data_IF_296410491916
#
_entry.id   IF_296410491916
#
_cell.length_a   1.000
_cell.length_b   1.000
_cell.length_c   1.000
_cell.angle_alpha   90.00
_cell.angle_beta   90.00
_cell.angle_gamma   90.00
#
_symmetry.space_group_name_H-M   'P 1'
#
loop_
_entity.id
_entity.type
_entity.pdbx_description
1 polymer ?
#
# COMPACT_ATOMS: atom_id res chain seq x y z
N UNK A 1 -29.59 35.82 -19.92
CA UNK A 1 -28.62 35.36 -19.26
C UNK A 1 -28.55 35.79 -17.44
N UNK A 2 -28.15 37.16 -17.38
CA UNK A 2 -27.94 37.33 -15.89
C UNK A 2 -28.66 36.90 -14.76
N UNK A 3 -30.09 36.94 -15.19
CA UNK A 3 -31.33 36.62 -14.44
C UNK A 3 -31.16 35.12 -14.40
N UNK A 4 -31.16 34.54 -15.10
CA UNK A 4 -30.88 32.50 -15.16
C UNK A 4 -29.74 32.52 -14.14
N UNK A 5 -28.27 33.24 -14.22
CA UNK A 5 -27.41 33.10 -13.29
C UNK A 5 -27.68 33.77 -11.55
N UNK A 6 -28.18 34.44 -11.40
CA UNK A 6 -28.94 35.14 -10.15
C UNK A 6 -29.60 34.08 -9.41
N UNK A 7 -30.74 33.47 -10.62
CA UNK A 7 -31.93 32.50 -9.71
C UNK A 7 -30.98 31.18 -9.16
N UNK A 8 -29.95 30.73 -9.86
CA UNK A 8 -28.88 29.81 -9.52
C UNK A 8 -28.05 29.63 -8.68
N UNK A 9 -27.74 31.20 -8.55
CA UNK A 9 -27.20 31.43 -7.24
C UNK A 9 -27.72 31.32 -5.84
N UNK A 10 -28.87 32.02 -6.03
CA UNK A 10 -29.81 32.18 -4.65
C UNK A 10 -30.34 31.09 -4.33
N UNK A 11 -30.28 30.15 -5.32
CA UNK A 11 -31.31 28.25 -4.89
C UNK A 11 -29.25 27.74 -3.87
N UNK A 12 -28.46 28.36 -4.13
CA UNK A 12 -27.00 27.73 -3.55
C UNK A 12 -27.45 27.98 -1.89
N UNK A 13 -27.46 29.77 -1.78
CA UNK A 13 -27.60 30.24 -0.76
C UNK A 13 -28.74 29.41 0.63
N UNK A 14 -29.78 29.19 -0.34
CA UNK A 14 -31.03 28.70 0.46
C UNK A 14 -30.71 27.42 1.30
N UNK A 15 -29.87 26.29 0.27
CA UNK A 15 -29.25 24.77 0.78
C UNK A 15 -28.53 24.95 1.60
N UNK A 16 -27.77 25.96 2.22
CA UNK A 16 -26.92 26.25 3.37
C UNK A 16 -27.42 26.52 4.49
N UNK A 17 -29.05 27.21 4.25
CA UNK A 17 -29.76 27.46 6.05
C UNK A 17 -30.43 26.24 6.77
N UNK A 18 -30.58 25.95 5.73
CA UNK A 18 -31.34 23.87 5.89
C UNK A 18 -30.65 23.14 6.79
N UNK A 19 -29.12 22.96 6.35
CA UNK A 19 -28.44 21.99 6.92
C UNK A 19 -27.57 22.56 8.05
N UNK A 20 -27.46 24.16 8.28
CA UNK A 20 -27.08 25.10 9.20
C UNK A 20 -27.91 24.60 10.52
N UNK A 21 -29.53 25.12 10.29
CA UNK A 21 -30.42 24.95 11.58
C UNK A 21 -30.68 22.96 11.97
N UNK A 22 -30.39 22.47 11.02
CA UNK A 22 -30.29 20.77 11.46
C UNK A 22 -29.09 20.80 12.21
N UNK A 23 -28.09 21.19 11.79
CA UNK A 23 -26.64 20.84 12.56
C UNK A 23 -26.77 21.55 14.17
N UNK A 24 -27.53 22.75 14.03
CA UNK A 24 -27.57 22.85 15.42
C UNK A 24 -28.88 22.70 16.17
N UNK A 25 -30.03 21.99 15.52
CA UNK A 25 -31.09 21.34 16.50
C UNK A 25 -30.68 20.19 17.14
N UNK A 26 -31.67 19.77 18.03
CA UNK A 26 -31.43 18.82 18.95
C UNK A 26 -32.61 17.65 18.55
N UNK A 27 -32.84 17.77 17.64
CA UNK A 27 -33.65 16.71 17.07
C UNK A 27 -33.09 15.57 16.34
N UNK A 28 -33.01 14.81 16.86
CA UNK A 28 -31.91 13.66 16.46
C UNK A 28 -32.76 12.79 15.04
N UNK A 29 -34.17 12.76 15.28
CA UNK A 29 -34.75 12.67 13.95
C UNK A 29 -34.49 12.76 12.27
N UNK A 30 -34.34 14.73 12.75
CA UNK A 30 -33.69 15.32 11.22
C UNK A 30 -32.79 14.82 10.87
N UNK A 31 -31.46 14.98 12.12
CA UNK A 31 -29.84 15.17 11.71
C UNK A 31 -30.14 13.34 11.13
N UNK A 32 -30.78 12.59 11.36
CA UNK A 32 -30.92 10.87 10.58
C UNK A 32 -31.47 11.24 8.89
N UNK A 33 -32.11 12.04 8.79
CA UNK A 33 -33.09 11.89 7.91
C UNK A 33 -32.47 12.88 6.72
N UNK A 34 -31.88 14.39 7.56
CA UNK A 34 -30.98 15.17 6.49
C UNK A 34 -29.76 14.85 5.93
N UNK A 35 -29.05 13.70 7.26
CA UNK A 35 -27.28 13.22 7.16
C UNK A 35 -27.87 12.25 5.72
N UNK A 36 -29.23 11.25 5.83
CA UNK A 36 -29.42 10.10 4.99
C UNK A 36 -29.36 11.06 3.54
N UNK A 37 -30.19 11.72 3.40
CA UNK A 37 -30.14 12.59 1.90
C UNK A 37 -29.13 13.23 1.35
N UNK A 38 -28.26 13.45 2.63
CA UNK A 38 -26.53 14.33 2.39
C UNK A 38 -25.43 13.14 1.99
N UNK A 39 -25.70 11.80 2.24
CA UNK A 39 -25.13 10.96 2.27
C UNK A 39 -25.64 10.44 0.91
N UNK A 40 -27.03 10.30 0.43
CA UNK A 40 -27.62 9.91 -0.88
C UNK A 40 -26.79 10.90 -2.27
N UNK A 41 -26.94 12.22 -1.79
CA UNK A 41 -25.75 13.01 -2.65
C UNK A 41 -24.52 12.97 -2.49
N UNK A 42 -24.00 12.17 -2.40
CA UNK A 42 -22.47 12.16 -2.13
C UNK A 42 -21.90 13.11 -1.60
N UNK A 43 -22.38 14.05 -0.94
CA UNK A 43 -21.91 15.13 0.32
C UNK A 43 -21.55 14.65 2.02
N UNK A 44 -20.57 13.59 1.58
CA UNK A 44 -20.17 12.99 2.92
C UNK A 44 -19.66 13.57 3.84
N UNK A 45 -18.79 14.80 3.73
CA UNK A 45 -18.48 15.50 5.03
C UNK A 45 -19.50 16.24 5.80
N UNK A 46 -20.43 16.73 4.92
CA UNK A 46 -21.66 16.81 5.49
C UNK A 46 -22.74 15.94 6.64
N UNK A 47 -22.80 14.73 6.06
CA UNK A 47 -23.58 13.86 6.46
C UNK A 47 -22.70 13.02 7.55
N UNK A 48 -21.73 13.32 7.52
CA UNK A 48 -20.49 12.82 8.59
C UNK A 48 -20.95 13.23 9.71
N UNK A 49 -21.01 14.66 9.60
CA UNK A 49 -21.06 15.76 10.90
C UNK A 49 -22.15 15.53 11.36
N UNK A 50 -23.40 15.15 10.92
CA UNK A 50 -24.82 15.26 11.19
C UNK A 50 -24.59 13.75 12.22
N UNK A 51 -24.32 12.55 11.40
CA UNK A 51 -24.40 11.26 11.96
C UNK A 51 -22.77 11.04 13.34
N UNK A 52 -22.05 11.59 13.24
CA UNK A 52 -21.38 11.88 14.50
C UNK A 52 -22.09 12.59 15.75
N UNK A 53 -23.07 13.28 15.39
CA UNK A 53 -23.92 14.19 16.70
C UNK A 53 -25.00 13.05 17.27
N UNK A 54 -25.50 12.04 16.17
CA UNK A 54 -26.24 11.49 16.66
C UNK A 54 -26.23 9.71 16.52
N UNK A 55 -25.02 9.10 16.69
CA UNK A 55 -24.35 7.75 16.57
C UNK A 55 -24.88 7.47 18.47
N UNK A 56 -24.19 8.11 19.14
CA UNK A 56 -24.21 7.50 20.73
C UNK A 56 -25.79 7.26 21.18
N UNK A 57 -26.80 7.75 20.61
CA UNK A 57 -28.09 8.30 20.99
C UNK A 57 -29.20 6.97 20.12
N UNK A 58 -28.20 6.15 18.98
CA UNK A 58 -29.18 5.57 17.96
C UNK A 58 -28.35 3.64 18.33
N UNK A 59 -27.95 4.10 19.73
CA UNK A 59 -27.44 2.38 20.09
C UNK A 59 -28.73 1.70 20.74
N UNK A 60 -29.12 0.59 20.15
CA UNK A 60 -30.16 -0.41 20.46
C UNK A 60 -31.05 -0.22 19.45
N UNK A 61 -31.25 0.79 18.84
CA UNK A 61 -32.56 1.93 18.05
C UNK A 61 -32.22 0.59 16.75
N UNK A 62 -33.37 0.63 16.17
CA UNK A 62 -33.35 -0.11 14.46
C UNK A 62 -32.32 0.36 13.57
N UNK A 63 -32.62 1.79 13.05
CA UNK A 63 -31.86 2.40 12.46
C UNK A 63 -30.67 2.21 12.89
N UNK A 64 -29.97 2.02 14.03
CA UNK A 64 -28.55 1.55 14.14
C UNK A 64 -27.15 1.38 13.10
N UNK A 65 -27.73 -0.28 12.36
CA UNK A 65 -27.31 -0.51 11.49
C UNK A 65 -26.86 0.51 10.18
N UNK A 66 -27.72 1.40 9.69
CA UNK A 66 -28.08 2.01 8.71
C UNK A 66 -27.05 3.18 8.87
N UNK A 67 -27.13 3.31 9.95
CA UNK A 67 -26.98 4.38 10.56
C UNK A 67 -25.06 4.55 10.88
N UNK A 68 -25.06 3.55 11.50
CA UNK A 68 -23.43 2.61 11.72
C UNK A 68 -22.64 2.76 10.04
N UNK A 69 -23.25 2.14 9.39
CA UNK A 69 -22.81 1.83 7.88
C UNK A 69 -22.59 3.39 7.22
N UNK A 70 -23.58 3.83 6.98
CA UNK A 70 -23.22 5.17 6.49
C UNK A 70 -21.99 5.97 6.86
N UNK A 71 -22.38 6.13 8.46
CA UNK A 71 -21.26 6.79 9.02
C UNK A 71 -19.96 6.23 8.70
N UNK A 72 -19.35 4.91 8.66
CA UNK A 72 -18.11 4.78 8.80
C UNK A 72 -17.60 4.89 7.02
N UNK A 73 -18.88 4.55 6.39
CA UNK A 73 -18.57 4.83 4.73
C UNK A 73 -18.09 5.99 4.13
N UNK A 74 -18.84 7.19 5.41
CA UNK A 74 -18.73 8.52 5.26
C UNK A 74 -17.23 8.94 5.61
N UNK A 75 -16.77 8.25 6.62
CA UNK A 75 -15.28 8.68 7.06
C UNK A 75 -14.20 7.49 6.29
N UNK A 76 -14.55 6.73 4.83
CA UNK A 76 -13.52 6.42 3.57
C UNK A 76 -13.66 7.15 2.86
N UNK A 77 -14.99 7.86 2.22
CA UNK A 77 -15.27 8.59 1.37
C UNK A 77 -14.84 9.83 2.07
N UNK A 78 -14.24 10.41 2.71
CA UNK A 78 -13.66 11.41 3.17
C UNK A 78 -12.22 11.36 3.00
N UNK A 79 -11.92 10.27 3.28
CA UNK A 79 -10.32 9.95 3.07
C UNK A 79 -9.57 9.95 4.47
N UNK A 80 -10.25 10.23 5.59
CA UNK A 80 -10.19 9.99 7.10
C UNK A 80 -9.51 8.15 7.14
N UNK A 81 -9.07 7.63 6.93
CA UNK A 81 -8.70 6.54 6.94
C UNK A 81 -8.54 5.81 8.42
N UNK A 82 -7.67 6.12 8.99
CA UNK A 82 -7.75 5.86 10.82
C UNK A 82 -9.10 5.67 11.13
N UNK A 83 -10.23 6.77 11.08
CA UNK A 83 -11.15 6.37 11.48
C UNK A 83 -11.94 5.70 11.32
N UNK A 84 -12.16 5.32 9.70
CA UNK A 84 -13.00 4.48 8.55
C UNK A 84 -12.38 3.16 9.21
N UNK A 85 -11.26 2.86 9.23
CA UNK A 85 -10.69 1.50 9.82
C UNK A 85 -11.23 0.68 10.84
N UNK A 86 -11.38 1.82 12.08
CA UNK A 86 -12.13 1.94 13.32
C UNK A 86 -13.31 1.73 13.26
N UNK A 87 -14.27 2.44 12.66
CA UNK A 87 -15.89 2.14 12.54
C UNK A 87 -15.70 0.98 12.19
N UNK A 88 -15.56 0.89 10.49
CA UNK A 88 -15.76 -0.53 9.95
C UNK A 88 -15.46 -1.74 10.39
N UNK A 89 -14.72 -1.90 11.41
CA UNK A 89 -13.95 -3.20 12.13
C UNK A 89 -15.63 -2.82 13.00
N UNK A 90 -15.43 -1.71 14.09
CA UNK A 90 -16.58 -1.97 15.10
C UNK A 90 -17.97 -2.08 14.37
N UNK A 91 -18.05 -1.32 13.40
CA UNK A 91 -19.61 -2.09 12.82
C UNK A 91 -19.64 -3.77 12.29
N UNK A 92 -18.47 -4.13 11.73
CA UNK A 92 -18.50 -5.50 11.10
C UNK A 92 -18.37 -6.49 12.67
N UNK A 93 -18.09 -5.98 13.97
CA UNK A 93 -18.40 -6.73 15.01
C UNK A 93 -19.63 -6.53 15.30
N UNK A 94 -20.32 -5.18 14.72
CA UNK A 94 -21.10 -4.83 16.06
C UNK A 94 -22.68 -6.15 15.05
N UNK A 95 -22.71 -6.02 14.11
CA UNK A 95 -23.72 -6.44 13.20
C UNK A 95 -23.16 -7.81 12.11
N UNK A 96 -22.40 -8.69 12.49
CA UNK A 96 -22.18 -10.25 12.15
C UNK A 96 -22.56 -10.25 10.32
N UNK A 97 -23.88 -10.40 10.78
CA UNK A 97 -25.07 -10.97 10.05
C UNK A 97 -25.38 -9.75 9.24
N UNK A 98 -24.85 -8.55 8.67
CA UNK A 98 -25.16 -7.67 7.90
C UNK A 98 -25.03 -8.08 6.78
N UNK A 99 -26.28 -7.44 5.67
CA UNK A 99 -25.91 -8.05 4.00
C UNK A 99 -24.90 -6.82 3.46
N UNK A 100 -24.43 -6.06 4.90
CA UNK A 100 -23.11 -4.99 4.61
C UNK A 100 -22.12 -5.55 5.13
N UNK A 101 -21.88 -6.35 6.16
CA UNK A 101 -20.83 -6.81 6.60
C UNK A 101 -19.22 -6.77 6.11
N UNK A 102 -19.59 -7.79 4.18
CA UNK A 102 -18.61 -7.89 3.61
C UNK A 102 -17.78 -6.57 3.35
N UNK A 103 -18.80 -5.80 2.77
CA UNK A 103 -18.62 -4.59 2.40
C UNK A 103 -17.50 -3.39 3.19
N UNK A 104 -18.42 -3.29 4.27
CA UNK A 104 -17.57 -2.27 5.15
C UNK A 104 -16.25 -3.17 6.14
N UNK A 105 -16.35 -4.58 5.95
CA UNK A 105 -14.87 -5.31 6.87
C UNK A 105 -13.96 -4.95 5.51
N UNK A 106 -14.29 -5.18 3.98
CA UNK A 106 -13.57 -5.06 2.83
C UNK A 106 -12.97 -3.32 2.61
N UNK A 107 -13.61 -1.97 3.18
CA UNK A 107 -13.48 -0.68 3.40
C UNK A 107 -12.38 -0.36 4.41
N UNK A 108 -12.64 -1.22 5.64
CA UNK A 108 -12.03 -1.35 6.68
C UNK A 108 -10.12 -1.44 6.59
N UNK A 109 -10.55 -2.86 5.67
CA UNK A 109 -8.69 -3.59 4.83
C UNK A 109 -7.90 -2.80 4.23
N UNK A 110 -9.03 -2.23 3.23
CA UNK A 110 -8.43 -1.53 2.18
C UNK A 110 -8.02 0.27 2.73
N UNK A 111 -9.01 0.50 4.23
CA UNK A 111 -8.34 1.61 4.59
C UNK A 111 -6.81 1.45 5.03
N UNK A 112 -6.35 0.59 5.58
CA UNK A 112 -5.09 0.43 5.97
C UNK A 112 -4.18 0.26 4.34
N UNK A 113 -4.62 0.21 3.48
CA UNK A 113 -3.77 0.13 2.62
C UNK A 113 -3.58 1.56 2.06
N UNK A 114 -4.62 2.22 2.37
CA UNK A 114 -4.35 3.49 1.69
C UNK A 114 -3.56 4.15 3.11
N UNK A 115 -2.85 4.05 3.82
CA UNK A 115 -2.52 4.36 5.20
C UNK A 115 -0.77 3.60 5.27
N UNK A 116 -0.98 2.83 3.91
CA UNK A 116 0.49 2.47 4.21
C UNK A 116 1.82 3.62 3.28
N UNK A 117 2.81 3.55 3.75
CA UNK A 117 3.32 4.31 3.17
C UNK A 117 4.37 3.82 1.61
N UNK A 118 4.91 4.86 0.55
CA UNK A 118 5.75 4.20 -0.20
C UNK A 118 6.42 3.52 -0.09
N UNK A 119 7.60 2.71 -0.72
CA UNK A 119 8.73 1.89 -0.17
C UNK A 119 9.93 2.21 0.30
N UNK A 120 10.34 3.71 0.10
CA UNK A 120 11.34 4.18 0.51
C UNK A 120 11.19 5.03 2.60
N UNK A 121 9.97 4.78 2.92
CA UNK A 121 9.66 4.83 3.92
C UNK A 121 9.44 3.37 4.86
N UNK A 122 8.97 4.42 6.24
CA UNK A 122 9.09 2.48 7.23
C UNK A 122 8.09 1.72 6.44
N UNK A 123 8.03 0.09 7.17
CA UNK A 123 7.55 -0.68 6.47
C UNK A 123 6.27 -1.10 7.79
N UNK A 124 5.75 -0.31 8.61
CA UNK A 124 5.03 -1.32 9.81
C UNK A 124 3.63 -0.96 8.88
N UNK A 125 3.33 0.05 8.74
CA UNK A 125 1.67 0.40 8.10
C UNK A 125 2.03 -0.47 6.70
N UNK A 126 2.84 -1.02 6.04
CA UNK A 126 2.53 -1.68 5.36
C UNK A 126 2.56 -3.34 5.32
N UNK A 127 2.74 -3.65 6.25
CA UNK A 127 3.44 -5.15 6.86
C UNK A 127 1.66 -5.46 7.53
N UNK A 128 1.25 -4.16 8.23
CA UNK A 128 -0.40 -3.99 8.78
C UNK A 128 -1.08 -3.92 8.24
N UNK A 129 -1.10 -3.67 6.42
CA UNK A 129 -2.13 -3.17 5.95
C UNK A 129 -1.98 -4.90 5.17
N UNK A 130 -1.43 -5.45 4.93
CA UNK A 130 -1.21 -6.88 4.45
C UNK A 130 -1.55 -8.10 5.28
N UNK A 131 -1.63 -7.98 6.85
CA UNK A 131 -2.56 -8.43 7.55
C UNK A 131 -3.72 -8.76 8.02
N UNK A 132 -3.89 -6.98 7.38
CA UNK A 132 -5.53 -6.70 7.53
C UNK A 132 -6.07 -7.14 6.73
N UNK A 133 -5.38 -7.36 4.96
CA UNK A 133 -6.34 -7.39 4.09
C UNK A 133 -6.24 -9.29 3.76
N UNK A 134 -5.59 -9.72 4.43
CA UNK A 134 -5.16 -11.34 4.67
C UNK A 134 -6.58 -11.89 5.58
N UNK A 135 -6.51 -10.97 6.73
CA UNK A 135 -7.67 -11.40 7.55
C UNK A 135 -9.06 -11.57 7.15
N UNK A 136 -9.42 -9.86 6.12
CA UNK A 136 -10.83 -9.94 4.93
C UNK A 136 -10.92 -11.22 4.72
N UNK A 137 -9.83 -11.94 3.54
CA UNK A 137 -9.83 -12.87 2.82
C UNK A 137 -10.22 -13.84 3.06
N UNK A 138 -9.22 -14.63 4.29
CA UNK A 138 -9.44 -15.57 5.33
C UNK A 138 -11.13 -15.69 5.96
N UNK A 139 -11.03 -14.57 5.88
CA UNK A 139 -12.92 -14.90 7.21
C UNK A 139 -14.13 -14.50 6.24
N UNK A 140 -14.13 -14.57 4.93
CA UNK A 140 -15.04 -13.89 3.75
C UNK A 140 -14.50 -14.45 2.00
N UNK A 141 -13.92 -15.59 2.22
CA UNK A 141 -13.18 -16.49 0.99
C UNK A 141 -14.10 -16.15 -0.22
N UNK A 142 -15.54 -16.18 -0.06
CA UNK A 142 -16.29 -15.85 -1.16
C UNK A 142 -16.75 -14.94 -1.63
N UNK A 143 -16.34 -13.68 -1.16
CA UNK A 143 -16.65 -12.40 -1.08
C UNK A 143 -16.22 -11.57 -2.86
N UNK A 144 -17.28 -10.92 -3.37
CA UNK A 144 -16.75 -10.50 -4.14
C UNK A 144 -15.34 -9.30 -4.18
N UNK A 145 -15.11 -9.27 -3.27
CA UNK A 145 -14.30 -8.53 -3.68
C UNK A 145 -12.78 -9.08 -3.19
N UNK A 146 -12.71 -10.13 -3.39
CA UNK A 146 -11.47 -11.27 -3.22
C UNK A 146 -10.62 -10.68 -4.47
N UNK A 147 -10.64 -10.52 -5.27
CA UNK A 147 -10.02 -10.02 -6.57
C UNK A 147 -9.31 -8.83 -6.46
N UNK A 148 -10.13 -7.54 -5.55
CA UNK A 148 -9.50 -6.68 -5.34
C UNK A 148 -8.15 -6.64 -4.44
N UNK A 149 -8.92 -7.20 -3.12
CA UNK A 149 -7.97 -7.97 -1.97
C UNK A 149 -6.66 -8.37 -2.42
N UNK A 150 -6.64 -8.98 -3.45
CA UNK A 150 -5.16 -9.93 -3.70
C UNK A 150 -4.89 -9.02 -4.68
N UNK A 151 -5.29 -8.00 -5.49
CA UNK A 151 -4.47 -6.73 -6.27
C UNK A 151 -3.75 -6.21 -5.02
N UNK A 152 -4.65 -5.70 -3.99
CA UNK A 152 -3.69 -4.53 -2.95
C UNK A 152 -2.54 -5.68 -2.16
N UNK A 153 -2.85 -6.59 -2.30
CA UNK A 153 -1.79 -7.66 -1.29
C UNK A 153 -0.69 -7.47 -2.43
N UNK A 154 -0.91 -7.68 -3.60
CA UNK A 154 0.05 -7.92 -4.40
C UNK A 154 1.13 -6.51 -4.83
N UNK A 155 0.48 -5.35 -4.99
CA UNK A 155 1.13 -4.18 -4.75
C UNK A 155 1.52 -3.77 -3.28
N UNK A 156 1.17 -3.76 -2.24
CA UNK A 156 1.88 -3.64 -0.95
C UNK A 156 2.96 -5.18 -1.24
N UNK A 157 3.31 -6.18 -1.41
CA UNK A 157 4.73 -7.17 -1.80
C UNK A 157 5.62 -6.35 -2.37
N UNK A 158 4.81 -5.44 -3.91
CA UNK A 158 6.23 -5.11 -4.64
C UNK A 158 6.45 -3.87 -3.92
N UNK A 159 5.99 -3.28 -2.60
CA UNK A 159 6.50 -1.88 -2.31
C UNK A 159 7.80 -2.40 -0.98
N UNK A 160 7.35 -3.79 -0.83
CA UNK A 160 7.96 -4.50 0.54
C UNK A 160 9.57 -4.85 -0.61
N UNK A 161 9.49 -5.61 -1.90
CA UNK A 161 10.42 -5.97 -2.86
C UNK A 161 11.26 -4.74 -3.40
N UNK A 162 9.84 -3.50 -3.75
CA UNK A 162 11.28 -1.94 -3.61
C UNK A 162 12.24 -1.68 -3.14
N UNK A 163 11.76 -2.12 -1.71
CA UNK A 163 12.36 -1.32 -0.37
C UNK A 163 13.80 -2.43 -0.44
N UNK A 164 13.61 -3.82 -0.41
CA UNK A 164 14.85 -4.39 -0.35
C UNK A 164 15.90 -4.54 -1.10
N UNK A 165 15.58 -4.28 -2.70
CA UNK A 165 15.64 -3.87 -3.67
C UNK A 165 16.41 -2.69 -3.85
N UNK A 166 16.32 -1.50 -3.19
CA UNK A 166 16.44 0.03 -2.96
C UNK A 166 17.63 0.09 -2.42
N UNK A 167 17.33 -0.50 -1.16
CA UNK A 167 18.53 -0.68 -0.16
C UNK A 167 19.64 -1.08 -0.59
N UNK A 168 19.29 -2.55 -1.17
CA UNK A 168 20.71 -2.95 -1.93
C UNK A 168 21.25 -2.37 -2.70
N UNK A 169 20.87 -1.86 -3.79
CA UNK A 169 21.22 -0.89 -4.72
C UNK A 169 21.84 0.62 -4.46
N UNK A 170 21.75 1.15 -3.18
CA UNK A 170 21.79 2.04 -2.34
C UNK A 170 23.50 1.72 -1.18
N UNK A 171 23.51 0.69 -0.88
CA UNK A 171 24.91 0.14 -0.53
C UNK A 171 25.89 0.07 -1.87
N UNK A 172 25.54 -0.43 -2.92
CA UNK A 172 26.50 -0.56 -4.08
C UNK A 172 26.77 0.72 -4.57
N UNK A 173 25.78 1.92 -4.78
CA UNK A 173 25.89 3.47 -4.81
C UNK A 173 27.05 3.58 -3.22
N UNK A 174 26.76 3.70 -2.57
CA UNK A 174 27.99 3.75 -1.91
C UNK A 174 29.21 3.31 -1.78
N UNK A 175 29.56 2.16 -2.20
CA UNK A 175 30.64 1.67 -2.68
C UNK A 175 30.56 0.79 -1.21
N UNK A 176 29.66 0.31 -0.15
CA UNK A 176 29.95 -0.53 0.65
C UNK A 176 29.41 -2.30 -0.14
N UNK A 177 30.25 -2.36 -0.63
CA UNK A 177 30.04 -3.54 -1.95
C UNK A 177 29.69 -4.66 -0.62
N UNK A 178 30.52 -5.15 -0.20
CA UNK A 178 30.11 -6.36 1.07
C UNK A 178 28.41 -6.23 1.48
N UNK A 179 28.20 -5.41 1.42
CA UNK A 179 26.62 -5.06 2.29
C UNK A 179 25.87 -4.87 1.23
N UNK A 180 26.08 -4.36 0.09
CA UNK A 180 25.57 -4.58 -1.31
C UNK A 180 25.31 -6.42 -1.80
N UNK A 181 26.30 -7.26 -1.75
CA UNK A 181 26.44 -8.34 -1.85
C UNK A 181 25.04 -8.87 -0.93
N UNK A 182 25.25 -8.98 0.69
CA UNK A 182 24.46 -9.81 1.64
C UNK A 182 23.43 -9.12 1.32
N UNK A 183 22.96 -7.80 1.12
CA UNK A 183 21.18 -7.60 0.83
C UNK A 183 20.84 -7.59 -0.62
N UNK A 184 21.63 -7.82 -1.56
CA UNK A 184 21.32 -8.88 -2.61
C UNK A 184 20.57 -10.38 -2.37
N UNK A 185 22.01 -10.84 -1.77
CA UNK A 185 21.39 -12.84 -1.63
C UNK A 185 20.73 -12.74 -0.75
N UNK A 186 20.21 -11.40 0.26
CA UNK A 186 18.82 -11.87 1.02
C UNK A 186 17.44 -11.50 -0.08
N UNK A 187 17.84 -10.28 -0.78
CA UNK A 187 16.38 -10.28 -1.58
C UNK A 187 16.45 -11.56 -2.76
N UNK A 188 17.43 -12.33 -3.22
CA UNK A 188 17.16 -12.86 -4.28
C UNK A 188 16.47 -14.18 -3.51
N UNK A 189 16.67 -14.90 -2.22
CA UNK A 189 16.20 -15.67 -1.44
C UNK A 189 14.97 -15.27 -0.84
N UNK A 190 14.74 -13.86 -0.65
CA UNK A 190 13.58 -13.47 0.30
C UNK A 190 12.04 -13.37 -1.37
N UNK A 191 12.65 -13.24 -1.91
CA UNK A 191 11.82 -12.89 -3.52
C UNK A 191 11.88 -13.09 -4.73
N UNK A 192 11.79 -14.85 -4.90
CA UNK A 192 12.00 -15.81 -5.73
C UNK A 192 11.52 -15.35 -7.11
N UNK A 193 10.14 -15.06 -7.05
CA UNK A 193 9.34 -14.48 -8.05
C UNK A 193 9.19 -13.14 -8.46
N UNK A 194 10.28 -12.40 -7.85
CA UNK A 194 10.50 -11.11 -8.26
C UNK A 194 10.95 -10.35 -10.00
N UNK A 195 10.12 -9.78 -10.19
CA UNK A 195 10.33 -8.80 -11.48
C UNK A 195 11.88 -8.30 -11.50
N UNK A 196 11.93 -8.16 -10.32
CA UNK A 196 13.79 -7.44 -10.01
C UNK A 196 14.73 -8.27 -10.23
N UNK A 197 14.44 -9.32 -9.88
CA UNK A 197 15.57 -10.95 -9.90
C UNK A 197 16.26 -10.41 -10.53
N UNK A 198 15.87 -10.55 -12.13
CA UNK A 198 17.56 -10.09 -12.68
C UNK A 198 18.63 -9.18 -12.75
N UNK A 199 17.96 -7.68 -12.49
CA UNK A 199 18.83 -6.82 -11.93
C UNK A 199 19.18 -6.96 -10.63
N UNK A 200 18.79 -7.50 -9.78
CA UNK A 200 19.36 -8.12 -8.51
C UNK A 200 20.28 -8.78 -8.85
N UNK A 201 20.49 -9.87 -9.49
CA UNK A 201 21.46 -10.49 -9.84
C UNK A 201 22.34 -10.04 -10.50
N UNK A 202 22.03 -8.98 -11.62
CA UNK A 202 23.36 -8.33 -12.33
C UNK A 202 24.31 -6.96 -10.82
N UNK A 203 23.64 -6.39 -9.89
CA UNK A 203 23.93 -6.09 -9.70
C UNK A 203 24.70 -6.14 -8.37
N UNK A 204 24.51 -7.41 -7.88
CA UNK A 204 25.43 -8.61 -6.84
C UNK A 204 26.39 -8.69 -7.65
N UNK A 205 26.48 -9.78 -8.47
CA UNK A 205 27.86 -9.68 -9.71
C UNK A 205 28.42 -8.27 -9.88
N UNK A 206 28.04 -6.85 -10.03
CA UNK A 206 28.74 -5.70 -10.05
C UNK A 206 29.32 -5.51 -8.51
N UNK A 207 28.46 -5.87 -7.90
CA UNK A 207 28.91 -5.51 -6.24
C UNK A 207 30.23 -6.21 -6.26
N UNK A 208 30.19 -7.62 -6.48
CA UNK A 208 31.18 -8.72 -6.30
C UNK A 208 32.45 -7.99 -6.85
N UNK A 209 32.70 -8.20 -8.27
CA UNK A 209 33.40 -7.44 -9.02
C UNK A 209 34.29 -5.99 -8.34
N UNK A 210 33.11 -4.91 -8.27
CA UNK A 210 33.86 -3.77 -7.95
C UNK A 210 34.53 -4.16 -6.33
N UNK A 211 33.88 -4.82 -5.43
CA UNK A 211 34.95 -5.51 -4.30
C UNK A 211 36.07 -6.54 -4.31
N UNK A 212 36.38 -6.85 -6.10
CA UNK A 212 37.37 -7.64 -6.10
C UNK A 212 38.16 -6.59 -6.68
N UNK A 213 38.14 -5.90 -7.56
CA UNK A 213 38.92 -5.03 -8.03
C UNK A 213 39.73 -4.03 -7.43
N UNK A 214 38.80 -3.42 -6.01
CA UNK A 214 39.34 -3.13 -5.26
C UNK A 214 39.53 -3.77 -4.02
N UNK A 215 40.16 -4.50 -4.02
CA UNK A 215 40.74 -5.62 -2.78
C UNK A 215 42.66 -5.93 -3.02
N UNK A 216 42.89 -5.49 -1.32
CA UNK A 216 44.43 -6.03 -1.32
C UNK A 216 44.65 -7.24 -1.85
N UNK A 217 45.70 -7.12 -2.18
CA UNK A 217 46.23 -8.48 -2.90
C UNK A 217 45.73 -9.44 -2.33
N UNK A 218 46.14 -9.94 -0.84
CA UNK A 218 46.29 -11.05 -0.15
C UNK A 218 44.56 -11.41 -0.48
N UNK A 219 43.59 -10.87 -0.68
CA UNK A 219 42.00 -10.66 -0.68
C UNK A 219 41.59 -11.18 -2.23
N UNK A 220 42.63 -10.78 -2.86
CA UNK A 220 42.06 -10.37 -4.70
C UNK A 220 41.80 -11.80 -5.35
N UNK A 221 41.81 -12.79 -5.07
CA UNK A 221 42.05 -13.69 -5.90
C UNK A 221 40.60 -14.45 -5.35
N UNK A 222 40.70 -14.70 -4.25
CA UNK A 222 39.25 -15.35 -3.39
C UNK A 222 38.05 -14.36 -3.73
N UNK A 223 38.15 -12.88 -3.90
CA UNK A 223 37.21 -12.14 -4.17
C UNK A 223 36.47 -12.55 -5.62
N UNK A 224 37.82 -12.54 -6.57
CA UNK A 224 37.12 -12.99 -7.98
C UNK A 224 36.91 -14.32 -8.31
N UNK A 225 37.15 -15.11 -7.51
CA UNK A 225 36.52 -16.15 -7.89
C UNK A 225 34.73 -16.70 -7.39
N UNK A 226 34.49 -15.38 -6.49
CA UNK A 226 33.36 -15.60 -5.74
C UNK A 226 32.34 -14.67 -6.75
N UNK A 227 33.18 -13.97 -7.66
CA UNK A 227 32.38 -12.93 -8.51
C UNK A 227 32.62 -13.49 -9.74
N UNK A 228 33.28 -14.06 -10.58
CA UNK A 228 33.05 -15.07 -11.58
C UNK A 228 32.05 -15.96 -10.77
N UNK A 229 31.65 -16.61 -10.14
CA UNK A 229 31.04 -17.93 -9.76
C UNK A 229 29.24 -16.66 -9.87
N UNK A 230 29.43 -15.82 -9.44
CA UNK A 230 28.56 -14.46 -9.46
C UNK A 230 27.52 -14.55 -10.75
N UNK A 231 28.79 -14.09 -11.66
CA UNK A 231 28.97 -14.10 -12.88
C UNK A 231 28.08 -15.20 -13.61
N UNK A 232 28.58 -16.39 -13.04
CA UNK A 232 28.32 -17.74 -14.00
C UNK A 232 26.61 -18.07 -13.48
N UNK A 233 26.29 -17.60 -12.53
CA UNK A 233 24.91 -17.67 -11.55
C UNK A 233 24.18 -16.70 -12.59
N UNK A 234 24.13 -15.74 -12.65
CA UNK A 234 23.74 -14.54 -13.62
C UNK A 234 23.48 -14.78 -14.63
N UNK A 235 24.45 -14.89 -15.57
CA UNK A 235 24.42 -15.65 -16.94
C UNK A 235 23.61 -16.96 -17.39
N UNK A 236 23.37 -18.04 -16.65
CA UNK A 236 23.04 -19.15 -16.89
C UNK A 236 21.30 -18.92 -16.37
N UNK A 237 20.75 -17.87 -15.62
CA UNK A 237 19.50 -17.49 -15.33
C UNK A 237 18.99 -16.46 -16.38
N UNK A 238 19.80 -15.57 -16.72
CA UNK A 238 19.26 -14.69 -18.09
C UNK A 238 20.34 -14.33 -18.95
N UNK A 239 20.47 -15.05 -19.91
CA UNK A 239 21.64 -15.22 -21.07
C UNK A 239 21.24 -14.40 -21.86
N UNK A 240 19.83 -13.38 -22.01
CA UNK A 240 19.36 -12.47 -22.94
C UNK A 240 19.29 -11.71 -22.66
N UNK A 241 20.15 -10.99 -21.11
CA UNK A 241 20.10 -10.07 -20.47
C UNK A 241 20.25 -9.00 -20.96
N UNK A 242 19.82 -7.72 -20.87
CA UNK A 242 19.98 -6.29 -21.57
C UNK A 242 21.94 -6.10 -20.92
N UNK A 243 22.00 -6.32 -19.59
CA UNK A 243 23.05 -6.18 -18.67
C UNK A 243 24.27 -7.33 -19.08
N UNK A 244 24.35 -8.08 -20.22
CA UNK A 244 25.13 -9.27 -20.41
C UNK A 244 26.54 -8.98 -20.97
N UNK A 245 25.95 -7.78 -21.47
CA UNK A 245 27.67 -7.42 -22.52
C UNK A 245 28.33 -6.74 -21.76
N UNK A 246 27.53 -5.88 -20.66
CA UNK A 246 28.86 -4.89 -19.41
C UNK A 246 29.02 -6.13 -18.49
N UNK A 247 28.35 -7.34 -18.27
CA UNK A 247 28.87 -8.16 -17.25
C UNK A 247 30.11 -9.23 -17.86
N UNK A 248 30.03 -9.24 -19.59
CA UNK A 248 31.03 -10.21 -20.03
C UNK A 248 32.72 -9.50 -20.13
N UNK A 249 32.12 -8.09 -20.05
CA UNK A 249 33.17 -6.65 -20.36
C UNK A 249 34.00 -7.07 -18.58
N UNK A 250 33.57 -7.09 -17.58
CA UNK A 250 33.67 -6.73 -16.54
C UNK A 250 34.37 -8.50 -16.35
N UNK A 251 33.45 -9.63 -16.55
CA UNK A 251 34.44 -10.46 -16.31
C UNK A 251 35.94 -10.80 -16.95
N UNK A 252 35.48 -10.42 -18.20
CA UNK A 252 37.48 -10.07 -19.24
C UNK A 252 38.14 -9.47 -17.99
N UNK A 253 37.93 -8.36 -17.54
CA UNK A 253 38.85 -7.59 -16.70
C UNK A 253 38.94 -9.01 -15.10
N UNK A 254 38.36 -9.83 -14.68
CA UNK A 254 38.46 -10.15 -13.53
C UNK A 254 39.27 -11.53 -13.85
N UNK A 255 39.29 -12.13 -15.41
CA UNK A 255 40.08 -13.31 -15.79
C UNK A 255 41.58 -12.63 -15.82
N UNK A 256 41.39 -11.39 -16.18
CA UNK A 256 42.86 -10.80 -17.20
C UNK A 256 44.06 -10.93 -15.76
N UNK A 257 43.05 -10.07 -14.55
CA UNK A 257 43.82 -9.97 -13.37
C UNK A 257 43.87 -11.20 -12.28
N UNK A 258 43.57 -12.49 -12.33
CA UNK A 258 43.24 -13.53 -11.73
C UNK A 258 44.70 -14.16 -12.53
N UNK A 259 45.19 -13.95 -13.67
CA UNK A 259 46.44 -14.74 -14.05
C UNK A 259 47.73 -13.23 -13.83
N UNK A 260 48.00 -12.66 -13.33
CA UNK A 260 48.72 -12.17 -12.43
C UNK A 260 48.98 -12.49 -10.99
#
# INVERSE_FOLDING_TARGET
>A
MKKIQFILILSLILSCGEYQKTLNSDVIGDKFLVGTSLYDEGKFKKANRLFSQIVPQYRGKPQAQKLMYMHAKCFYETESYYTANYQCERFASSYPDSEKVQEIAFLGAKSYYHLAPIFSKDSKETLTAIEKIQAFINTYPESEYISEANELIFDLDFRLEMKAYNTALQYNTLTAYQASIKAFDNFILDFPGSKLREKAMYYRFDSSYRLAINSVSWKMQERIDKAINRFNSFKKNYESSDFINEADMKLKELNELKTI
#
